data_IF_515650343982
#
_entry.id   IF_515650343982
#
_cell.length_a   1.000
_cell.length_b   1.000
_cell.length_c   1.000
_cell.angle_alpha   90.00
_cell.angle_beta   90.00
_cell.angle_gamma   90.00
#
_symmetry.space_group_name_H-M   'P 1'
#
loop_
_entity.id
_entity.type
_entity.pdbx_description
1 polymer ?
#
# COMPACT_ATOMS: atom_id res chain seq x y z
N UNK A 1 -75.06 42.73 -7.65
CA UNK A 1 -74.41 40.94 -7.42
C UNK A 1 -75.84 41.16 -6.55
N UNK A 2 -76.88 39.84 -6.51
CA UNK A 2 -77.81 39.46 -5.88
C UNK A 2 -77.22 39.14 -4.39
N UNK A 3 -77.32 39.25 -2.64
CA UNK A 3 -75.84 39.10 -2.19
C UNK A 3 -76.32 37.64 -1.77
N UNK A 4 -77.04 36.99 -2.17
CA UNK A 4 -77.14 35.34 -2.47
C UNK A 4 -76.14 34.47 -3.11
N UNK A 5 -76.14 35.01 -4.57
CA UNK A 5 -74.65 34.60 -5.06
C UNK A 5 -73.40 34.42 -4.41
N UNK A 6 -73.46 36.34 -4.21
CA UNK A 6 -71.55 36.34 -3.19
C UNK A 6 -71.91 35.38 -1.98
N UNK A 7 -72.55 35.18 -1.50
CA UNK A 7 -72.39 34.33 0.26
C UNK A 7 -72.06 33.08 -0.64
N UNK A 8 -72.92 32.28 -1.23
CA UNK A 8 -72.85 31.08 -1.87
C UNK A 8 -71.82 30.84 -2.71
N UNK A 9 -70.93 31.22 -3.54
CA UNK A 9 -70.60 30.80 -4.09
C UNK A 9 -69.07 31.86 -4.01
N UNK A 10 -68.73 32.87 -3.41
CA UNK A 10 -67.58 33.41 -3.53
C UNK A 10 -67.28 33.44 -2.30
N UNK A 11 -67.51 33.10 -0.83
CA UNK A 11 -67.10 32.66 -0.07
C UNK A 11 -66.98 31.15 0.73
N UNK A 12 -67.27 30.25 0.07
CA UNK A 12 -66.23 28.86 -0.22
C UNK A 12 -65.22 29.13 -1.05
N UNK A 13 -65.39 29.37 -2.30
CA UNK A 13 -64.13 29.38 -3.10
C UNK A 13 -62.97 30.21 -2.21
N UNK A 14 -62.95 31.36 -1.80
CA UNK A 14 -62.02 32.25 -1.15
C UNK A 14 -61.65 31.30 -0.25
N UNK A 15 -62.18 30.78 0.86
CA UNK A 15 -62.12 29.97 1.90
C UNK A 15 -61.22 28.35 1.54
N UNK A 16 -61.40 28.07 0.22
CA UNK A 16 -60.79 27.04 -0.23
C UNK A 16 -59.62 27.43 -0.25
N UNK A 17 -59.31 28.45 -1.26
CA UNK A 17 -57.76 29.01 -1.78
C UNK A 17 -56.90 29.59 -0.27
N UNK A 18 -57.85 30.01 0.64
CA UNK A 18 -56.93 30.60 1.62
C UNK A 18 -56.51 28.91 2.54
N UNK A 19 -57.26 28.19 2.41
CA UNK A 19 -57.10 26.85 2.95
C UNK A 19 -55.80 25.88 2.55
N UNK A 20 -55.59 26.18 0.55
CA UNK A 20 -55.10 25.41 0.11
C UNK A 20 -53.62 26.34 0.56
N UNK A 21 -53.68 27.41 0.17
CA UNK A 21 -52.20 28.66 0.74
C UNK A 21 -51.74 28.25 2.14
N UNK A 22 -52.76 28.08 2.99
CA UNK A 22 -52.21 27.78 4.40
C UNK A 22 -51.65 26.60 4.79
N UNK A 23 -52.17 25.27 3.87
CA UNK A 23 -51.27 24.02 3.77
C UNK A 23 -50.29 24.22 3.24
N UNK A 24 -49.88 24.96 1.94
CA UNK A 24 -48.60 24.95 1.10
C UNK A 24 -47.91 25.49 1.98
N UNK A 25 -48.17 26.86 2.71
CA UNK A 25 -47.24 27.60 3.33
C UNK A 25 -46.85 26.85 4.86
N UNK A 26 -47.42 25.70 5.24
CA UNK A 26 -46.94 25.21 6.38
C UNK A 26 -46.52 23.44 6.22
N UNK A 27 -46.36 23.29 4.67
CA UNK A 27 -45.52 22.26 4.65
C UNK A 27 -44.28 22.49 3.67
N UNK A 28 -44.03 23.68 3.15
CA UNK A 28 -42.68 23.98 2.89
C UNK A 28 -41.54 24.36 3.96
N UNK A 29 -40.89 23.23 4.04
CA UNK A 29 -39.55 23.57 4.82
C UNK A 29 -38.81 24.08 4.03
N UNK A 30 -38.36 25.20 4.58
CA UNK A 30 -37.24 26.00 3.59
C UNK A 30 -35.90 25.05 3.96
N UNK A 31 -34.72 24.82 3.17
CA UNK A 31 -33.55 24.11 3.20
C UNK A 31 -32.63 24.52 4.82
N UNK A 32 -32.21 23.62 5.45
CA UNK A 32 -31.92 23.91 7.07
C UNK A 32 -30.61 24.49 6.78
N UNK A 33 -29.97 24.62 5.72
CA UNK A 33 -28.43 25.66 5.47
C UNK A 33 -28.78 25.88 4.09
N UNK A 34 -28.13 27.11 4.00
CA UNK A 34 -27.73 27.85 2.87
C UNK A 34 -26.75 27.12 2.07
N UNK A 35 -26.83 26.53 0.95
CA UNK A 35 -25.71 25.50 0.42
C UNK A 35 -24.36 26.80 0.35
N UNK A 36 -23.21 26.17 0.41
CA UNK A 36 -23.14 25.13 0.38
C UNK A 36 -23.48 23.79 1.40
N UNK A 37 -23.49 24.25 2.69
CA UNK A 37 -24.15 23.41 4.23
C UNK A 37 -25.32 22.66 4.14
N UNK A 38 -24.73 21.62 4.88
CA UNK A 38 -25.79 20.54 4.89
C UNK A 38 -25.67 19.53 3.70
N UNK A 39 -24.76 19.35 2.61
CA UNK A 39 -24.74 19.02 1.31
C UNK A 39 -24.08 17.75 2.05
N UNK A 40 -24.36 16.66 0.90
CA UNK A 40 -23.90 15.12 1.53
C UNK A 40 -22.36 15.21 0.82
N UNK A 41 -21.39 14.78 1.51
CA UNK A 41 -19.96 14.58 0.91
C UNK A 41 -20.01 14.06 -0.20
N UNK A 42 -19.11 15.20 -1.24
CA UNK A 42 -18.95 14.41 -2.49
C UNK A 42 -18.42 13.06 -2.97
N UNK A 43 -18.81 12.83 -3.74
CA UNK A 43 -18.32 10.97 -3.93
C UNK A 43 -16.77 11.06 -4.36
N UNK A 44 -16.16 9.91 -4.69
CA UNK A 44 -15.46 9.67 -5.86
C UNK A 44 -15.58 9.48 -7.09
N UNK A 45 -15.18 10.67 -7.75
CA UNK A 45 -16.08 10.32 -9.35
C UNK A 45 -14.96 9.63 -9.84
N UNK A 46 -15.82 9.38 -11.19
CA UNK A 46 -15.13 8.59 -12.30
C UNK A 46 -14.77 9.18 -13.55
N UNK A 47 -14.56 10.41 -12.93
CA UNK A 47 -14.05 11.62 -14.46
C UNK A 47 -12.49 11.70 -14.70
N UNK A 48 -12.46 12.53 -15.69
CA UNK A 48 -10.92 11.78 -15.68
C UNK A 48 -9.79 13.50 -14.99
N UNK A 49 -10.06 14.47 -14.33
CA UNK A 49 -10.16 15.06 -13.37
C UNK A 49 -9.20 14.72 -11.74
N UNK A 50 -8.56 15.29 -11.81
CA UNK A 50 -7.70 15.13 -10.13
C UNK A 50 -8.98 15.60 -9.09
N UNK A 51 -9.27 14.42 -8.14
CA UNK A 51 -9.74 14.74 -7.04
C UNK A 51 -9.00 14.67 -5.49
N UNK A 52 -9.24 15.80 -5.04
CA UNK A 52 -8.61 15.44 -3.30
C UNK A 52 -9.72 15.44 -2.41
N UNK A 53 -9.65 14.67 -1.51
CA UNK A 53 -10.22 14.25 -0.78
C UNK A 53 -9.84 14.37 0.86
N UNK A 54 -10.39 15.39 1.68
CA UNK A 54 -9.95 15.79 2.82
C UNK A 54 -10.45 14.28 3.85
N UNK A 55 -9.03 13.69 4.65
CA UNK A 55 -9.21 12.62 5.45
C UNK A 55 -8.64 11.39 5.05
N UNK A 56 -9.09 10.16 5.51
CA UNK A 56 -8.74 8.58 4.82
C UNK A 56 -9.52 7.97 3.98
N UNK A 57 -9.02 7.76 2.69
CA UNK A 57 -9.78 6.65 1.70
C UNK A 57 -9.32 5.09 2.32
N UNK A 58 -10.41 4.46 2.82
CA UNK A 58 -10.45 3.33 2.84
C UNK A 58 -11.05 2.55 1.67
N UNK A 59 -10.58 1.42 1.49
CA UNK A 59 -11.42 0.72 0.11
C UNK A 59 -11.27 -0.73 0.44
N UNK A 60 -12.18 -1.12 1.24
CA UNK A 60 -12.64 -1.84 1.62
C UNK A 60 -12.50 -3.61 1.26
N UNK A 61 -12.07 -3.39 -0.60
CA UNK A 61 -12.18 -4.62 -1.24
C UNK A 61 -10.70 -4.79 -2.03
N UNK A 62 -11.11 -5.66 -2.71
CA UNK A 62 -9.51 -5.69 -3.68
C UNK A 62 -9.21 -4.48 -4.74
N UNK A 63 -8.17 -3.76 -4.58
CA UNK A 63 -7.50 -3.34 -5.96
C UNK A 63 -7.23 -3.89 -6.95
N UNK A 64 -8.62 -3.90 -7.37
CA UNK A 64 -8.38 -4.19 -9.01
C UNK A 64 -7.91 -3.57 -10.15
N UNK A 65 -6.05 -3.00 -10.41
CA UNK A 65 -5.70 -1.68 -11.02
C UNK A 65 -5.72 -2.85 -12.42
N UNK A 66 -6.61 -2.16 -12.99
CA UNK A 66 -6.27 -2.47 -14.46
C UNK A 66 -5.22 -2.21 -15.44
N UNK A 67 -4.50 -1.19 -14.56
CA UNK A 67 -2.86 -0.93 -15.29
C UNK A 67 -2.72 0.49 -14.50
N UNK A 68 -1.56 0.90 -14.08
CA UNK A 68 -0.90 2.20 -13.70
C UNK A 68 -1.86 2.69 -12.14
N UNK A 69 -1.42 1.91 -11.29
CA UNK A 69 -1.84 1.89 -9.85
C UNK A 69 -0.67 3.16 -9.52
N UNK A 70 -1.30 4.11 -9.34
CA UNK A 70 0.06 5.30 -8.74
C UNK A 70 0.41 6.12 -7.54
N UNK A 71 0.67 5.19 -6.17
CA UNK A 71 0.89 6.03 -5.51
C UNK A 71 2.17 7.37 -5.07
N UNK A 72 1.68 8.31 -5.17
CA UNK A 72 1.96 9.75 -5.52
C UNK A 72 2.25 10.29 -4.49
N UNK A 73 3.50 10.47 -3.60
CA UNK A 73 3.66 11.87 -2.35
C UNK A 73 3.96 12.71 -2.87
N UNK A 74 2.94 13.74 -3.16
CA UNK A 74 2.92 15.15 -3.87
C UNK A 74 4.00 15.54 -4.75
N UNK A 75 4.28 14.54 -6.10
CA UNK A 75 5.51 14.79 -6.87
C UNK A 75 6.83 14.45 -6.49
N UNK A 76 6.76 13.88 -5.50
CA UNK A 76 8.85 13.03 -5.18
C UNK A 76 8.58 11.76 -6.26
N UNK A 77 9.58 11.53 -6.72
CA UNK A 77 10.08 10.84 -7.22
C UNK A 77 10.22 9.27 -6.98
N UNK A 78 9.34 8.77 -7.29
CA UNK A 78 8.99 7.31 -6.69
C UNK A 78 10.24 6.50 -7.40
N UNK A 79 10.50 6.58 -8.32
CA UNK A 79 11.42 5.47 -9.37
C UNK A 79 12.48 4.46 -8.40
N UNK A 80 12.28 3.64 -8.69
CA UNK A 80 13.26 2.71 -7.29
C UNK A 80 13.15 2.44 -6.63
N UNK A 81 12.08 2.93 -5.97
CA UNK A 81 11.28 2.84 -4.41
C UNK A 81 10.40 1.59 -4.07
N UNK A 82 10.32 1.21 -2.96
CA UNK A 82 9.15 -0.08 -2.67
C UNK A 82 8.58 0.78 -1.25
N UNK A 83 7.25 0.52 -1.20
CA UNK A 83 6.37 0.64 -0.21
C UNK A 83 6.38 0.00 0.84
N UNK A 84 6.96 0.26 1.95
CA UNK A 84 7.42 -0.03 3.18
C UNK A 84 6.26 0.03 4.52
N UNK A 85 5.78 -1.09 4.98
CA UNK A 85 4.88 -0.41 6.25
C UNK A 85 6.11 -0.75 7.57
N UNK A 86 5.67 0.32 8.45
CA UNK A 86 6.25 0.05 9.84
C UNK A 86 5.17 -0.70 10.69
N UNK A 87 5.97 -1.00 12.03
CA UNK A 87 4.91 -1.55 12.78
C UNK A 87 3.65 -1.16 13.35
N UNK A 88 3.62 -0.12 13.35
CA UNK A 88 2.18 0.60 13.58
C UNK A 88 1.22 0.89 12.13
N UNK A 89 1.78 0.36 10.99
CA UNK A 89 1.36 0.49 9.27
C UNK A 89 1.71 1.77 9.01
N UNK A 90 2.12 2.18 8.82
CA UNK A 90 2.31 3.38 8.59
C UNK A 90 3.13 3.46 7.36
N UNK A 91 3.16 3.28 6.35
CA UNK A 91 4.06 3.35 4.89
C UNK A 91 4.61 4.02 4.26
N UNK A 92 6.16 4.42 4.17
CA UNK A 92 6.94 5.20 3.54
C UNK A 92 7.46 4.30 2.76
N UNK A 93 8.10 5.48 1.68
CA UNK A 93 8.99 4.96 0.37
C UNK A 93 9.86 5.21 0.77
N UNK A 94 10.60 3.84 0.44
CA UNK A 94 12.23 3.44 0.77
C UNK A 94 12.58 2.87 -0.95
N UNK A 95 14.44 3.53 -0.66
CA UNK A 95 14.66 2.66 -1.96
C UNK A 95 14.78 1.59 -1.46
N UNK A 96 14.38 0.98 -3.06
CA UNK A 96 14.39 -0.09 -3.55
C UNK A 96 15.67 -0.76 -3.43
N UNK A 97 16.23 -1.89 -2.55
CA UNK A 97 17.04 -2.51 -2.47
C UNK A 97 17.29 -3.24 -3.67
N UNK A 98 18.42 -3.65 -4.31
CA UNK A 98 18.23 -4.53 -5.44
C UNK A 98 18.31 -5.89 -4.77
N UNK A 99 17.19 -6.60 -4.96
CA UNK A 99 16.17 -7.57 -4.47
C UNK A 99 15.16 -6.86 -3.16
N UNK A 100 14.08 -7.52 -3.45
CA UNK A 100 12.97 -6.83 -2.33
C UNK A 100 13.37 -7.04 -1.30
N UNK A 101 12.66 -5.90 -0.23
CA UNK A 101 11.98 -6.29 1.01
C UNK A 101 13.02 -6.77 2.05
N UNK A 102 13.89 -6.39 2.47
CA UNK A 102 14.47 -6.63 4.22
C UNK A 102 15.94 -6.35 3.90
N UNK A 103 16.45 -5.92 4.76
CA UNK A 103 17.93 -5.87 4.94
C UNK A 103 18.58 -7.06 4.90
N UNK A 104 18.65 -7.93 3.45
CA UNK A 104 19.06 -8.91 3.67
C UNK A 104 20.17 -9.25 4.03
N UNK A 105 20.92 -10.06 4.56
CA UNK A 105 22.00 -10.81 4.88
C UNK A 105 22.31 -11.92 4.18
N UNK A 106 23.65 -11.32 3.42
CA UNK A 106 24.16 -12.88 2.82
C UNK A 106 25.72 -13.25 3.20
N UNK A 107 26.03 -14.35 2.79
CA UNK A 107 27.63 -15.12 2.89
C UNK A 107 28.44 -14.62 2.01
N UNK A 108 29.12 -13.54 2.13
CA UNK A 108 30.37 -13.85 0.95
C UNK A 108 31.78 -14.46 1.23
N UNK A 109 31.98 -14.83 0.75
CA UNK A 109 32.97 -15.89 0.16
C UNK A 109 34.64 -15.67 -0.19
N UNK A 110 34.38 -14.29 -0.89
CA UNK A 110 35.42 -13.14 -1.17
C UNK A 110 36.21 -12.37 -0.57
N UNK A 111 36.35 -12.23 0.82
CA UNK A 111 37.12 -11.71 1.73
C UNK A 111 36.40 -10.57 2.29
N UNK A 112 35.07 -10.42 1.69
CA UNK A 112 34.50 -8.88 2.12
C UNK A 112 33.04 -8.77 1.71
N UNK A 113 32.72 -7.70 2.26
CA UNK A 113 31.56 -7.37 1.87
C UNK A 113 31.22 -6.40 0.64
N UNK A 114 30.44 -6.61 -0.82
CA UNK A 114 30.09 -5.63 -1.54
C UNK A 114 29.45 -4.28 -1.13
N UNK A 115 29.85 -3.22 -1.78
CA UNK A 115 29.22 -1.79 -1.40
C UNK A 115 28.14 -1.62 -1.22
N UNK A 116 27.95 -0.90 0.21
CA UNK A 116 26.04 -1.11 0.63
C UNK A 116 25.76 -2.00 1.38
N UNK A 117 26.77 -3.11 1.79
CA UNK A 117 26.80 -3.94 3.41
C UNK A 117 27.89 -3.85 4.05
N UNK A 118 27.29 -3.49 5.62
CA UNK A 118 28.37 -3.60 6.44
C UNK A 118 28.42 -5.86 7.20
N UNK A 119 29.86 -5.90 7.41
CA UNK A 119 30.47 -6.77 7.53
C UNK A 119 29.92 -6.92 9.06
N UNK A 120 28.81 -7.92 9.22
CA UNK A 120 28.36 -8.03 10.62
C UNK A 120 29.21 -9.15 11.19
N UNK A 121 30.60 -9.73 10.95
CA UNK A 121 31.45 -10.76 11.64
C UNK A 121 31.85 -12.21 10.87
N UNK A 122 32.57 -12.85 11.18
CA UNK A 122 32.88 -13.83 10.18
C UNK A 122 31.82 -15.04 10.26
N UNK A 123 31.23 -15.73 9.04
CA UNK A 123 30.18 -17.17 9.12
C UNK A 123 31.53 -17.88 9.72
N UNK A 124 32.46 -18.20 9.53
CA UNK A 124 33.68 -19.45 9.35
C UNK A 124 34.15 -20.11 8.67
N UNK A 125 34.76 -20.42 8.29
CA UNK A 125 36.18 -20.91 7.14
C UNK A 125 35.30 -22.22 6.65
N UNK A 126 35.40 -21.57 5.11
CA UNK A 126 34.81 -22.36 3.79
C UNK A 126 36.00 -23.32 3.09
N UNK A 127 35.69 -24.19 2.70
CA UNK A 127 36.04 -25.60 1.70
C UNK A 127 35.75 -26.27 0.58
N UNK A 128 36.54 -27.47 0.90
CA UNK A 128 36.23 -28.10 -0.10
C UNK A 128 35.77 -29.82 0.68
N UNK A 129 35.52 -30.54 0.44
CA UNK A 129 35.26 -32.01 1.16
C UNK A 129 36.08 -32.55 -0.59
N UNK A 130 36.81 -33.83 -0.66
CA UNK A 130 36.95 -34.07 -1.61
C UNK A 130 37.69 -36.02 -1.37
N UNK A 131 36.85 -36.99 -2.27
CA UNK A 131 36.82 -38.38 -2.19
C UNK A 131 37.30 -38.78 -3.50
N UNK A 132 38.07 -40.17 -3.73
CA UNK A 132 38.14 -40.60 -4.65
C UNK A 132 36.92 -41.20 -5.02
N UNK A 133 36.66 -41.54 -6.06
CA UNK A 133 35.59 -42.31 -6.97
C UNK A 133 36.41 -43.33 -7.87
N UNK A 134 37.63 -42.91 -7.96
CA UNK A 134 38.23 -44.27 -8.79
C UNK A 134 39.83 -43.83 -8.67
N UNK A 135 40.91 -44.44 -8.80
CA UNK A 135 42.33 -44.02 -8.90
C UNK A 135 42.58 -43.04 -9.32
N UNK A 136 41.73 -42.87 -11.10
CA UNK A 136 41.87 -41.66 -11.57
C UNK A 136 41.03 -40.22 -11.25
N UNK A 137 39.99 -40.57 -10.77
CA UNK A 137 38.97 -39.42 -10.34
C UNK A 137 38.75 -39.17 -9.34
N UNK A 138 38.48 -37.72 -8.79
CA UNK A 138 38.77 -36.99 -7.53
C UNK A 138 37.20 -35.97 -7.66
N UNK A 139 35.97 -36.20 -6.94
CA UNK A 139 35.08 -35.47 -6.86
C UNK A 139 35.26 -34.47 -6.03
N UNK A 140 34.78 -33.17 -5.89
CA UNK A 140 35.02 -32.30 -5.23
C UNK A 140 33.95 -31.64 -4.50
N UNK A 141 33.55 -31.56 -3.38
CA UNK A 141 31.93 -31.14 -3.18
C UNK A 141 32.75 -29.13 -2.35
N UNK A 142 31.73 -28.09 -2.64
CA UNK A 142 32.01 -27.47 -1.71
C UNK A 142 31.63 -27.62 0.00
N UNK A 143 32.33 -27.39 0.68
CA UNK A 143 32.03 -27.29 2.07
C UNK A 143 31.99 -25.55 3.05
N UNK A 144 30.73 -25.49 3.27
CA UNK A 144 30.34 -24.31 3.36
C UNK A 144 30.94 -23.90 4.60
N UNK A 145 30.43 -22.66 5.44
CA UNK A 145 31.36 -21.97 6.71
C UNK A 145 30.39 -23.30 7.97
N UNK A 146 30.63 -23.76 8.77
CA UNK A 146 30.39 -24.84 9.84
C UNK A 146 29.84 -25.58 9.80
N UNK A 147 30.24 -26.28 8.06
CA UNK A 147 29.88 -27.65 7.36
C UNK A 147 31.22 -28.43 7.39
N UNK A 148 30.86 -29.89 7.61
CA UNK A 148 31.99 -30.85 7.82
C UNK A 148 31.97 -32.24 6.57
N UNK A 149 32.83 -32.72 6.81
CA UNK A 149 33.31 -33.43 5.59
C UNK A 149 32.12 -34.88 6.20
N UNK A 150 32.56 -35.61 5.36
CA UNK A 150 31.95 -37.11 5.27
C UNK A 150 33.13 -37.60 6.15
N UNK A 151 33.36 -38.52 6.87
CA UNK A 151 34.29 -39.86 7.36
C UNK A 151 34.66 -40.55 6.15
N UNK A 152 36.10 -40.28 5.86
CA UNK A 152 37.16 -40.64 4.96
C UNK A 152 37.70 -40.07 3.93
N UNK A 153 36.56 -38.97 3.45
CA UNK A 153 36.84 -37.15 2.73
C UNK A 153 38.09 -36.77 3.27
N UNK A 154 39.10 -36.15 2.07
CA UNK A 154 40.19 -35.20 2.37
C UNK A 154 38.64 -33.66 2.46
N UNK A 155 40.33 -32.72 3.38
CA UNK A 155 39.44 -31.58 3.30
C UNK A 155 40.75 -30.18 3.53
N UNK A 156 40.18 -29.80 2.45
CA UNK A 156 40.70 -27.98 2.14
C UNK A 156 39.97 -26.92 2.65
N UNK A 157 40.18 -26.14 3.57
CA UNK A 157 40.21 -24.86 4.03
C UNK A 157 40.58 -24.15 2.69
N UNK A 158 39.77 -23.27 1.66
CA UNK A 158 40.17 -21.95 0.87
C UNK A 158 40.10 -20.35 1.76
N UNK A 159 39.15 -20.67 2.68
CA UNK A 159 39.43 -19.14 2.64
C UNK A 159 38.14 -19.03 4.16
N UNK A 160 37.88 -17.65 4.65
CA UNK A 160 36.72 -16.98 5.68
C UNK A 160 36.10 -16.64 4.84
N UNK A 161 34.76 -16.93 5.60
CA UNK A 161 33.27 -16.55 4.78
C UNK A 161 33.12 -15.14 5.97
N UNK A 162 32.07 -14.08 5.44
CA UNK A 162 31.93 -13.16 6.16
C UNK A 162 29.90 -13.07 6.05
N UNK A 163 29.26 -12.92 7.30
CA UNK A 163 27.90 -12.16 7.06
C UNK A 163 27.93 -10.88 6.67
N UNK A 164 27.27 -10.72 5.50
CA UNK A 164 27.45 -9.39 4.93
C UNK A 164 25.66 -8.64 5.02
N UNK A 165 25.58 -7.61 6.13
CA UNK A 165 24.06 -7.36 5.96
C UNK A 165 23.98 -5.51 5.90
N UNK A 166 22.66 -5.33 4.97
CA UNK A 166 22.75 -3.98 4.95
C UNK A 166 21.63 -3.09 5.96
#
# INVERSE_FOLDING_TARGET
>A
MKPSFFLKTFLPVLSAIILVAGIAYSVWIEPTAAPPGNNVEAPINVGTSTQYKSGALGVGGLLAAYSGFWLNNNGQDVSGKVLTADANGFGSWQAQAAGGGGGGCYVSYSGGCLAGFTNKGSAGSWGYCAYNDTPATITIHFRPPGGGCHSGWSTGTLGEAFVCCQ
#
